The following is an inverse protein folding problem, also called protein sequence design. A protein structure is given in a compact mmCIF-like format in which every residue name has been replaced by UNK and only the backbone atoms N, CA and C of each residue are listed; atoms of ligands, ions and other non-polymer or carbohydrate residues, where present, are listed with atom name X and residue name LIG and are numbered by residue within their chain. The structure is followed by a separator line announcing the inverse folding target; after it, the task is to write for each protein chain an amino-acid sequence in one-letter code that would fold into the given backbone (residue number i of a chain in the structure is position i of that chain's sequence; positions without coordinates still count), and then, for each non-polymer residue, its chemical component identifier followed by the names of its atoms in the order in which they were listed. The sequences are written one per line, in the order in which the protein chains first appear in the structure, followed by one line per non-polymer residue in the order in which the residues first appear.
data_IF_589293258548
#
_entry.id   IF_589293258548
#
_cell.length_a   1.000
_cell.length_b   1.000
_cell.length_c   1.000
_cell.angle_alpha   90.00
_cell.angle_beta   90.00
_cell.angle_gamma   90.00
#
_symmetry.space_group_name_H-M   'P 1'
#
loop_
_entity.id
_entity.type
_entity.pdbx_description
1 polymer ?
#
# COMPACT_ATOMS: atom_id res chain seq x y z
N UNK A 1 -3.80 26.27 -2.90
CA UNK A 1 -3.72 24.93 -3.32
C UNK A 1 -4.55 24.82 -4.32
N UNK A 2 -4.32 24.60 -5.97
CA UNK A 2 -5.10 24.81 -6.62
C UNK A 2 -6.36 23.67 -6.59
N UNK A 3 -7.49 24.22 -6.80
CA UNK A 3 -8.87 23.54 -7.71
C UNK A 3 -9.00 23.50 -8.67
N UNK A 4 -9.74 22.65 -9.80
CA UNK A 4 -9.43 22.32 -11.33
C UNK A 4 -11.34 21.56 -11.28
N UNK A 5 -11.81 22.49 -12.03
CA UNK A 5 -13.59 21.46 -12.35
C UNK A 5 -13.15 20.74 -13.54
N UNK A 6 -13.48 19.23 -13.01
CA UNK A 6 -13.23 18.13 -13.68
C UNK A 6 -14.15 17.38 -13.73
N UNK A 7 -15.31 16.63 -14.42
CA UNK A 7 -16.52 16.05 -14.57
C UNK A 7 -17.93 16.58 -13.79
N UNK A 8 -17.73 17.76 -13.35
CA UNK A 8 -18.88 18.50 -12.34
C UNK A 8 -17.99 18.23 -10.93
N UNK A 9 -16.87 18.08 -10.16
CA UNK A 9 -16.06 18.26 -9.26
C UNK A 9 -15.20 19.17 -9.10
N UNK A 10 -15.04 19.73 -8.34
CA UNK A 10 -13.40 20.55 -8.07
C UNK A 10 -12.76 20.22 -7.35
N UNK A 11 -11.88 19.41 -7.70
CA UNK A 11 -10.50 18.82 -7.39
C UNK A 11 -9.16 19.31 -7.05
N UNK A 12 -8.82 19.08 -5.76
CA UNK A 12 -8.18 19.53 -5.42
C UNK A 12 -7.11 18.67 -5.18
N UNK A 13 -5.85 19.23 -6.11
CA UNK A 13 -4.85 18.69 -5.97
C UNK A 13 -2.97 19.08 -6.01
N UNK A 14 -1.72 18.87 -5.69
CA UNK A 14 -0.59 18.65 -5.91
C UNK A 14 0.18 18.75 -6.54
N UNK A 15 0.66 20.04 -7.60
CA UNK A 15 1.91 19.39 -8.32
C UNK A 15 3.68 19.95 -8.10
N UNK A 16 3.96 19.26 -7.89
CA UNK A 16 5.50 19.58 -7.62
C UNK A 16 6.29 20.35 -8.59
N UNK A 17 5.76 20.70 -9.32
CA UNK A 17 6.61 20.68 -10.70
C UNK A 17 7.31 19.83 -11.06
N UNK A 18 8.77 19.93 -11.75
CA UNK A 18 9.93 19.51 -12.25
C UNK A 18 9.85 18.70 -13.55
N UNK A 19 11.15 18.59 -14.15
CA UNK A 19 11.29 18.17 -16.11
C UNK A 19 10.99 16.71 -16.56
N UNK A 20 10.93 15.92 -15.33
CA UNK A 20 10.71 14.21 -15.55
C UNK A 20 9.36 14.22 -15.62
N UNK A 21 9.08 12.89 -16.11
CA UNK A 21 8.05 12.33 -15.87
C UNK A 21 7.43 12.07 -14.86
N UNK A 22 5.79 12.40 -15.05
CA UNK A 22 5.87 12.58 -13.61
C UNK A 22 5.00 11.07 -13.18
N UNK A 23 5.08 11.72 -11.82
CA UNK A 23 4.97 10.32 -10.55
C UNK A 23 2.97 10.97 -10.32
N UNK A 24 2.19 10.07 -10.27
CA UNK A 24 0.74 10.26 -10.22
C UNK A 24 -0.01 9.42 -9.35
N UNK A 25 -0.01 9.78 -7.77
CA UNK A 25 -0.60 9.16 -6.90
C UNK A 25 -1.74 9.92 -6.26
N UNK A 26 -2.68 8.55 -6.36
CA UNK A 26 -3.78 8.33 -5.60
C UNK A 26 -3.77 7.96 -4.03
N UNK A 27 -4.68 8.49 -3.34
CA UNK A 27 -4.52 8.18 -1.51
C UNK A 27 -5.89 7.01 -1.20
N UNK A 28 -5.36 6.32 -0.02
CA UNK A 28 -6.34 5.64 0.45
C UNK A 28 -7.73 6.22 0.84
N UNK A 29 -8.57 5.07 0.97
CA UNK A 29 -10.14 5.28 1.77
C UNK A 29 -9.44 6.29 3.33
N UNK A 30 -10.78 7.20 3.51
CA UNK A 30 -10.05 8.36 4.69
C UNK A 30 -8.75 9.06 4.85
N UNK A 31 -7.92 8.93 3.88
CA UNK A 31 -6.64 9.60 3.44
C UNK A 31 -6.92 10.52 3.27
N UNK A 32 -5.71 11.46 2.50
CA UNK A 32 -5.78 12.66 1.33
C UNK A 32 -4.49 12.78 0.73
N UNK A 33 -4.08 13.55 -0.23
CA UNK A 33 -3.02 13.69 -0.86
C UNK A 33 -1.45 13.70 0.41
N UNK A 34 -1.71 14.83 1.02
CA UNK A 34 -0.64 14.62 1.84
C UNK A 34 -0.08 12.86 2.88
N UNK A 35 -0.75 12.16 2.66
CA UNK A 35 -0.31 10.84 2.47
C UNK A 35 0.90 10.21 1.85
N UNK A 36 1.62 11.07 0.95
CA UNK A 36 2.36 11.15 -0.06
C UNK A 36 3.67 11.96 0.25
N UNK A 37 3.49 12.98 1.58
CA UNK A 37 4.25 13.73 2.12
C UNK A 37 5.85 13.10 2.12
N UNK A 38 6.09 11.94 2.33
CA UNK A 38 7.47 11.38 2.92
C UNK A 38 7.86 10.88 1.47
N UNK A 39 6.74 9.90 0.28
CA UNK A 39 7.77 10.13 -1.06
C UNK A 39 7.96 11.30 -1.63
N UNK A 40 7.42 11.97 -2.09
CA UNK A 40 7.47 13.61 -2.00
C UNK A 40 8.84 14.30 -1.79
N UNK A 41 9.24 13.76 -0.18
CA UNK A 41 10.50 14.25 0.54
C UNK A 41 11.50 14.02 -0.12
N UNK A 42 11.53 12.51 -0.34
CA UNK A 42 12.62 11.62 -0.88
C UNK A 42 12.80 11.58 -2.49
N UNK A 43 12.05 12.65 -3.26
CA UNK A 43 12.19 12.64 -4.39
C UNK A 43 13.36 13.06 -4.89
N UNK A 44 14.10 12.55 -6.01
CA UNK A 44 15.63 13.04 -6.75
C UNK A 44 14.71 14.67 -7.45
N UNK A 45 16.07 14.69 -7.17
CA UNK A 45 15.95 16.92 -7.85
C UNK A 45 14.98 16.43 -9.58
N UNK A 46 14.60 16.90 -10.05
CA UNK A 46 13.87 17.20 -11.37
C UNK A 46 12.13 16.06 -11.09
N UNK A 47 12.34 15.57 -10.09
CA UNK A 47 11.00 14.30 -10.03
C UNK A 47 9.67 15.54 -9.77
N UNK A 48 8.71 15.29 -10.61
CA UNK A 48 7.48 15.38 -10.83
C UNK A 48 6.79 14.61 -10.06
N UNK A 49 6.25 14.92 -8.82
CA UNK A 49 4.62 14.47 -8.28
C UNK A 49 3.28 15.42 -8.50
N UNK A 50 2.87 14.66 -8.90
CA UNK A 50 1.20 14.52 -8.69
C UNK A 50 0.48 14.46 -8.04
N UNK A 51 0.21 14.97 -7.02
CA UNK A 51 -1.19 14.06 -5.59
C UNK A 51 -1.76 15.00 -5.80
N UNK A 52 -3.78 14.22 -6.01
CA UNK A 52 -4.97 14.70 -5.01
C UNK A 52 -5.96 13.97 -5.00
N UNK A 53 -6.77 14.89 -4.10
CA UNK A 53 -7.74 14.06 -3.69
C UNK A 53 -9.22 13.69 -3.92
N UNK A 54 -9.18 12.95 -3.93
CA UNK A 54 -10.22 11.76 -4.96
C UNK A 54 -11.60 12.79 -4.20
N UNK A 55 -13.38 12.52 -4.81
CA UNK A 55 -14.01 12.88 -4.27
C UNK A 55 -14.72 12.46 -3.10
N UNK A 56 -15.12 13.14 -2.06
CA UNK A 56 -15.08 13.14 -0.96
C UNK A 56 -13.97 12.51 0.12
N UNK A 57 -12.90 13.30 -0.37
CA UNK A 57 -11.74 13.35 0.90
C UNK A 57 -10.70 14.45 0.75
N UNK A 58 -9.59 14.78 1.59
CA UNK A 58 -9.01 15.80 1.55
C UNK A 58 -10.08 17.31 1.15
N UNK A 59 -9.20 18.28 0.44
CA UNK A 59 -10.13 19.57 0.56
C UNK A 59 -11.06 19.16 -0.57
N UNK A 60 -11.23 18.52 -1.84
CA UNK A 60 -12.16 18.34 -3.22
C UNK A 60 -13.50 18.50 -2.62
N UNK A 61 -14.41 18.94 -3.48
CA UNK A 61 -15.51 19.38 -3.19
C UNK A 61 -16.29 17.50 -2.72
N UNK A 62 -17.39 17.75 -1.86
CA UNK A 62 -17.85 16.32 -1.51
C UNK A 62 -19.43 16.55 -2.72
N UNK A 63 -19.43 15.27 -3.30
CA UNK A 63 -21.05 14.95 -3.42
C UNK A 63 -21.94 13.67 -3.06
N UNK A 64 -22.85 13.75 -3.14
CA UNK A 64 -23.93 13.02 -2.95
C UNK A 64 -24.22 12.33 -4.12
N UNK A 65 -23.70 12.41 -4.82
CA UNK A 65 -24.09 11.72 -6.24
C UNK A 65 -23.29 9.97 -5.94
N UNK A 66 -23.64 8.97 -6.52
CA UNK A 66 -22.81 7.71 -6.42
C UNK A 66 -21.45 7.89 -7.65
N UNK A 67 -20.62 7.15 -7.12
CA UNK A 67 -19.90 7.24 -7.75
C UNK A 67 -19.04 5.78 -8.22
N UNK A 68 -18.19 5.66 -9.02
CA UNK A 68 -17.31 4.22 -9.38
C UNK A 68 -15.66 4.82 -9.00
N UNK A 69 -14.89 3.54 -8.79
CA UNK A 69 -13.74 3.79 -8.92
C UNK A 69 -12.97 4.18 -10.51
N UNK A 70 -14.24 3.49 -11.77
CA UNK A 70 -14.01 4.01 -13.09
C UNK A 70 -14.29 5.69 -13.35
N UNK A 71 -15.16 6.22 -12.09
CA UNK A 71 -15.50 7.66 -12.64
C UNK A 71 -14.30 8.44 -11.84
N UNK A 72 -13.67 7.91 -10.93
CA UNK A 72 -12.70 8.82 -10.52
C UNK A 72 -11.25 8.22 -11.33
N UNK A 73 -11.13 7.25 -12.32
CA UNK A 73 -9.89 7.02 -13.02
C UNK A 73 -10.62 8.40 -14.64
N UNK A 74 -11.66 8.85 -14.30
CA UNK A 74 -12.02 9.68 -15.26
C UNK A 74 -11.93 11.09 -14.74
N UNK A 75 -11.72 11.16 -13.27
CA UNK A 75 -11.30 12.44 -12.87
C UNK A 75 -9.94 12.76 -12.99
N UNK A 76 -9.25 11.78 -12.52
CA UNK A 76 -7.63 11.82 -13.00
C UNK A 76 -7.51 11.96 -14.22
N UNK A 77 -8.03 11.09 -15.03
CA UNK A 77 -8.02 11.88 -16.67
C UNK A 77 -8.10 13.18 -17.36
N UNK A 78 -9.28 13.79 -16.77
CA UNK A 78 -9.12 15.37 -16.98
C UNK A 78 -8.51 15.96 -15.85
N UNK A 79 -8.07 15.48 -14.98
CA UNK A 79 -6.53 16.66 -14.07
C UNK A 79 -5.34 16.41 -14.95
N UNK A 80 -5.26 15.38 -15.68
CA UNK A 80 -3.77 15.19 -16.59
C UNK A 80 -3.90 15.42 -17.46
N UNK A 81 -5.01 15.48 -18.23
CA UNK A 81 -5.25 16.65 -19.25
C UNK A 81 -5.02 18.32 -19.37
N UNK A 82 -5.94 18.43 -17.73
CA UNK A 82 -5.86 20.01 -17.59
C UNK A 82 -4.03 19.99 -17.06
N UNK A 83 -3.65 19.90 -16.40
CA UNK A 83 -1.89 19.40 -16.24
C UNK A 83 -1.05 19.65 -17.61
N UNK A 84 -1.50 19.03 -18.90
CA UNK A 84 -1.15 18.81 -19.64
C UNK A 84 -0.35 17.99 -19.86
N UNK A 85 -0.61 16.76 -19.35
CA UNK A 85 0.34 15.56 -19.08
C UNK A 85 -0.46 14.57 -19.60
N UNK A 86 0.60 14.22 -20.72
CA UNK A 86 -0.24 13.16 -21.98
C UNK A 86 0.26 11.68 -21.64
N UNK A 87 1.17 11.63 -20.71
CA UNK A 87 1.81 10.18 -20.07
C UNK A 87 2.50 10.33 -18.67
N UNK A 88 2.11 9.12 -18.04
CA UNK A 88 2.65 9.19 -16.41
C UNK A 88 3.22 7.80 -15.66
N UNK A 89 3.74 8.22 -15.02
CA UNK A 89 3.14 6.77 -13.72
C UNK A 89 2.26 6.76 -13.37
N UNK A 90 1.33 6.22 -13.26
CA UNK A 90 0.50 6.10 -12.14
C UNK A 90 0.21 4.95 -11.02
N UNK A 91 0.23 5.71 -9.95
CA UNK A 91 0.25 4.71 -8.76
C UNK A 91 -0.91 5.39 -7.32
N UNK A 92 -1.30 4.71 -6.86
CA UNK A 92 -1.89 4.88 -5.35
C UNK A 92 -1.77 3.66 -4.41
N UNK A 93 -2.33 4.03 -3.19
CA UNK A 93 -2.44 3.23 -2.19
C UNK A 93 -4.08 2.73 -1.67
N UNK A 94 -4.22 1.57 -1.26
CA UNK A 94 -5.51 1.17 -1.69
C UNK A 94 -6.83 1.32 -2.51
N UNK A 95 -7.20 2.15 -2.20
CA UNK A 95 -8.35 2.77 -2.91
C UNK A 95 -7.66 3.16 -4.20
N UNK A 96 -6.34 3.96 -4.04
CA UNK A 96 -5.76 4.84 -5.12
C UNK A 96 -5.43 4.03 -6.35
N UNK A 97 -4.97 2.54 -5.84
CA UNK A 97 -4.83 1.45 -6.35
C UNK A 97 -5.49 0.83 -7.13
N UNK A 98 -6.67 1.00 -6.82
CA UNK A 98 -8.36 0.54 -7.29
C UNK A 98 -8.30 1.75 -8.56
N UNK A 99 -8.24 2.91 -8.47
CA UNK A 99 -8.29 3.61 -9.33
C UNK A 99 -7.06 3.88 -10.47
N UNK A 100 -5.48 3.49 -9.91
CA UNK A 100 -4.83 2.89 -11.07
C UNK A 100 -4.86 2.29 -11.85
N UNK A 101 -5.63 0.75 -11.09
CA UNK A 101 -5.39 -0.58 -11.77
C UNK A 101 -6.59 -0.18 -13.43
N UNK A 102 -8.09 0.81 -12.90
CA UNK A 102 -9.04 1.05 -13.84
C UNK A 102 -8.44 2.26 -14.97
N UNK A 103 -7.29 3.14 -14.15
CA UNK A 103 -7.40 3.91 -15.42
C UNK A 103 -6.06 3.19 -16.44
N UNK A 104 -5.56 2.30 -15.75
CA UNK A 104 -4.81 1.71 -16.96
C UNK A 104 -5.84 0.68 -17.79
N UNK A 105 -6.69 0.53 -17.32
CA UNK A 105 -7.61 -0.36 -18.14
C UNK A 105 -8.35 0.20 -19.15
N UNK A 106 -8.22 1.76 -18.78
CA UNK A 106 -9.18 2.74 -19.37
C UNK A 106 -8.55 3.37 -20.69
N UNK A 107 -6.95 4.03 -20.24
CA UNK A 107 -6.34 4.90 -20.71
C UNK A 107 -5.12 4.50 -20.76
N UNK A 108 -4.77 2.91 -21.63
CA UNK A 108 -3.49 2.38 -21.62
C UNK A 108 -2.41 3.35 -22.13
N UNK A 109 -2.71 3.85 -23.34
CA UNK A 109 -1.78 4.77 -23.42
C UNK A 109 -1.10 6.02 -22.84
N UNK A 110 -1.84 6.34 -21.74
CA UNK A 110 -1.35 7.44 -20.38
C UNK A 110 -0.49 6.71 -19.71
N UNK A 111 -0.56 5.77 -19.40
CA UNK A 111 0.52 5.07 -18.24
C UNK A 111 1.75 4.51 -19.19
N UNK A 112 2.64 5.27 -18.37
CA UNK A 112 3.96 4.52 -18.35
C UNK A 112 4.71 3.09 -17.32
N UNK A 113 3.84 3.60 -16.25
CA UNK A 113 4.04 2.70 -15.35
C UNK A 113 2.99 2.54 -14.09
N UNK A 114 3.67 0.95 -13.24
CA UNK A 114 1.82 1.65 -12.44
C UNK A 114 3.07 1.31 -10.91
N UNK A 115 2.54 1.75 -9.94
CA UNK A 115 3.08 1.73 -8.53
C UNK A 115 1.95 1.57 -7.77
N UNK A 116 1.60 0.14 -7.23
CA UNK A 116 0.46 -0.18 -6.61
C UNK A 116 0.59 -0.20 -4.61
N UNK A 117 0.19 0.33 -3.96
CA UNK A 117 0.69 0.31 -2.27
C UNK A 117 -0.23 -0.04 -1.60
N UNK A 118 -0.35 -1.45 -0.90
CA UNK A 118 -1.49 -1.96 -0.30
C UNK A 118 -2.70 -2.39 -1.14
N UNK A 119 -2.63 -2.80 -2.06
CA UNK A 119 -4.27 -2.56 -2.87
C UNK A 119 -4.37 -3.96 -3.46
N UNK A 120 -5.52 -4.12 -4.26
CA UNK A 120 -5.99 -6.07 -4.53
C UNK A 120 -6.96 -5.04 -6.23
N UNK A 121 -7.21 -6.50 -6.98
CA UNK A 121 -8.10 -5.94 -8.10
C UNK A 121 -9.34 -6.60 -7.66
N UNK A 122 -9.79 -7.39 -6.39
CA UNK A 122 -11.00 -7.96 -6.69
C UNK A 122 -12.44 -6.73 -5.36
N UNK A 123 -13.28 -7.85 -5.71
CA UNK A 123 -13.89 -7.22 -4.50
C UNK A 123 -13.68 -7.41 -3.12
N UNK A 124 -14.14 -6.86 -1.63
CA UNK A 124 -13.75 -6.83 -0.63
C UNK A 124 -14.83 -8.40 -0.24
N UNK A 125 -14.22 -8.87 0.74
CA UNK A 125 -14.65 -9.97 1.66
C UNK A 125 -15.68 -9.73 2.29
N UNK A 126 -16.84 -10.60 2.54
CA UNK A 126 -18.26 -10.21 2.89
C UNK A 126 -17.81 -9.53 4.84
N UNK A 127 -17.27 -10.23 5.01
CA UNK A 127 -16.98 -10.22 6.47
C UNK A 127 -16.41 -8.69 6.68
N UNK A 128 -15.40 -8.69 6.01
CA UNK A 128 -14.83 -7.15 5.98
C UNK A 128 -15.96 -6.17 5.49
N UNK A 129 -16.88 -6.10 4.41
CA UNK A 129 -18.03 -5.50 3.92
C UNK A 129 -18.82 -5.17 5.08
N UNK A 130 -19.18 -6.05 6.31
CA UNK A 130 -19.84 -5.87 7.38
C UNK A 130 -19.26 -5.35 8.80
N UNK A 131 -18.04 -5.53 8.86
CA UNK A 131 -17.27 -4.19 9.39
C UNK A 131 -17.80 -3.38 9.13
N UNK A 132 -16.83 -3.01 8.18
CA UNK A 132 -16.62 -2.01 7.81
C UNK A 132 -18.36 -0.86 7.41
N UNK A 133 -19.13 -1.81 7.18
CA UNK A 133 -20.58 -1.07 7.61
C UNK A 133 -20.97 -0.74 8.74
N UNK A 134 -20.37 -1.69 9.51
CA UNK A 134 -21.23 -1.29 11.30
C UNK A 134 -19.99 -0.28 11.48
N UNK A 135 -18.49 0.21 11.49
CA UNK A 135 -18.20 0.97 11.44
C UNK A 135 -18.41 2.27 10.60
N UNK A 136 -19.01 2.49 10.50
CA UNK A 136 -20.01 3.63 9.37
C UNK A 136 -20.50 4.17 10.01
N UNK A 137 -21.81 3.18 10.15
CA UNK A 137 -23.19 3.24 11.01
C UNK A 137 -22.83 4.08 11.92
N UNK A 138 -21.91 3.62 12.89
CA UNK A 138 -21.31 4.39 14.25
C UNK A 138 -21.04 5.58 13.75
N UNK A 139 -20.24 5.77 12.64
CA UNK A 139 -19.67 6.99 12.94
C UNK A 139 -20.96 8.07 12.05
N UNK A 140 -22.27 7.78 11.33
CA UNK A 140 -23.21 8.42 10.88
C UNK A 140 -23.59 8.73 12.39
N UNK A 141 -24.25 7.54 13.22
CA UNK A 141 -25.07 8.07 14.10
C UNK A 141 -24.39 8.81 15.37
N UNK A 142 -23.37 8.43 16.08
CA UNK A 142 -22.93 9.18 16.91
C UNK A 142 -21.48 10.01 16.53
N UNK A 143 -21.25 10.21 15.42
CA UNK A 143 -19.45 11.10 15.27
C UNK A 143 -18.70 9.74 15.36
N UNK A 144 -17.86 10.46 15.13
CA UNK A 144 -15.98 9.68 15.13
C UNK A 144 -15.76 9.76 16.61
N UNK A 145 -16.19 8.50 17.68
CA UNK A 145 -15.17 8.37 18.66
C UNK A 145 -13.96 8.11 19.02
N UNK A 146 -13.18 8.55 20.08
CA UNK A 146 -12.24 7.91 20.08
C UNK A 146 -11.74 6.59 20.05
N UNK A 147 -12.57 5.64 20.02
CA UNK A 147 -12.83 3.89 20.28
C UNK A 147 -12.68 3.63 18.53
N UNK A 148 -13.66 4.49 18.14
CA UNK A 148 -13.60 3.84 16.49
C UNK A 148 -12.60 4.59 15.87
N UNK A 149 -12.02 5.94 16.32
CA UNK A 149 -10.77 6.57 15.34
C UNK A 149 -9.67 5.29 15.28
N UNK A 150 -9.56 4.78 17.20
CA UNK A 150 -8.39 4.37 17.05
C UNK A 150 -8.23 2.68 16.42
N UNK A 151 -9.64 2.96 16.47
CA UNK A 151 -9.53 0.80 15.25
C UNK A 151 -9.51 1.52 14.18
N UNK A 152 -9.85 1.96 13.57
CA UNK A 152 -9.35 2.75 12.11
C UNK A 152 -8.25 2.91 11.94
N UNK A 153 -7.09 3.93 12.50
CA UNK A 153 -5.84 3.93 13.10
C UNK A 153 -5.38 2.45 12.74
N UNK A 154 -5.83 1.53 14.00
CA UNK A 154 -5.18 0.33 13.83
C UNK A 154 -5.45 -0.19 12.27
N UNK A 155 -6.22 -0.33 11.93
CA UNK A 155 -6.38 -0.65 10.18
C UNK A 155 -5.45 -0.60 8.84
N UNK A 156 -5.43 1.18 9.39
CA UNK A 156 -4.81 2.14 8.57
C UNK A 156 -3.16 2.16 8.37
N UNK A 157 -2.99 2.69 9.54
CA UNK A 157 -1.44 2.85 10.20
C UNK A 157 -1.31 1.57 11.06
N UNK A 158 -1.55 0.89 11.38
CA UNK A 158 -1.13 0.08 12.83
C UNK A 158 -1.21 0.44 14.04
N UNK A 159 -0.41 -0.34 15.14
CA UNK A 159 -1.47 0.18 16.39
C UNK A 159 -0.19 1.51 17.28
N UNK A 160 1.07 1.00 16.63
CA UNK A 160 2.20 2.05 16.94
C UNK A 160 2.81 3.25 16.25
N UNK A 161 2.32 3.06 14.94
CA UNK A 161 2.71 4.56 14.11
C UNK A 161 2.51 6.01 14.73
N UNK A 162 3.79 6.98 15.35
CA UNK A 162 3.37 7.93 15.87
C UNK A 162 2.91 9.15 15.26
N UNK A 163 2.83 8.81 14.32
CA UNK A 163 2.09 9.77 12.92
C UNK A 163 0.23 9.75 13.49
N UNK A 164 -0.25 8.79 13.97
CA UNK A 164 -1.57 8.27 13.90
C UNK A 164 -2.98 9.21 14.34
N UNK A 165 -2.26 10.16 15.52
CA UNK A 165 -2.73 11.31 15.82
C UNK A 165 -3.06 12.60 14.98
N UNK A 166 -2.10 12.45 14.06
CA UNK A 166 -2.52 13.82 12.78
C UNK A 166 -3.78 13.20 12.42
N UNK A 167 -3.15 12.38 12.02
CA UNK A 167 -4.90 11.37 10.88
C UNK A 167 -6.13 11.28 11.61
N UNK A 168 -5.80 11.18 13.33
CA UNK A 168 -7.56 11.12 14.08
C UNK A 168 -7.71 12.56 13.75
N UNK A 169 -6.88 13.72 14.07
CA UNK A 169 -7.31 14.91 14.32
C UNK A 169 -7.83 15.20 12.79
N UNK A 170 -7.57 15.09 11.91
CA UNK A 170 -8.07 15.14 10.71
C UNK A 170 -9.73 14.34 10.29
N UNK A 171 -9.77 13.69 10.56
CA UNK A 171 -10.93 12.60 10.47
C UNK A 171 -11.69 13.10 11.58
N UNK A 172 -11.27 13.41 12.73
CA UNK A 172 -12.34 14.66 13.60
C UNK A 172 -13.45 15.78 12.93
N UNK A 173 -12.24 16.04 12.19
CA UNK A 173 -12.98 17.08 11.25
C UNK A 173 -13.77 17.34 9.79
N UNK A 174 -13.76 15.87 9.23
CA UNK A 174 -14.47 15.30 8.96
C UNK A 174 -15.86 15.52 8.68
N UNK A 175 -17.21 16.00 7.85
CA UNK A 175 -18.69 16.09 7.89
C UNK A 175 -19.23 14.35 8.19
N UNK A 176 -19.86 14.09 8.41
CA UNK A 176 -19.94 12.88 8.93
C UNK A 176 -20.28 12.13 7.84
N UNK A 177 -21.65 13.23 6.60
CA UNK A 177 -22.22 12.96 5.40
C UNK A 177 -21.21 12.59 4.07
N UNK A 178 -20.22 13.03 4.46
CA UNK A 178 -18.85 12.55 3.30
C UNK A 178 -18.87 11.03 3.16
N UNK A 179 -18.64 10.41 4.27
CA UNK A 179 -18.29 9.27 4.16
C UNK A 179 -18.86 8.17 3.16
N UNK A 180 -20.27 8.14 3.16
CA UNK A 180 -21.43 7.41 3.09
C UNK A 180 -20.82 7.12 1.04
N UNK A 181 -20.77 7.71 0.63
CA UNK A 181 -20.28 7.53 -0.94
C UNK A 181 -18.89 6.82 -1.42
N UNK A 182 -18.15 7.56 -0.51
CA UNK A 182 -16.60 6.83 -0.18
C UNK A 182 -17.12 4.73 0.16
N UNK A 183 -17.70 4.98 1.01
CA UNK A 183 -17.68 3.64 1.63
C UNK A 183 -18.32 3.01 0.52
N UNK A 184 -19.58 3.22 0.47
CA UNK A 184 -20.48 2.72 -0.92
C UNK A 184 -19.88 2.48 -2.20
N UNK A 185 -18.94 2.93 -2.69
CA UNK A 185 -17.75 2.88 -3.96
C UNK A 185 -16.92 1.63 -3.46
N UNK A 186 -16.04 2.07 -2.01
CA UNK A 186 -15.25 0.71 -1.99
C UNK A 186 -16.17 -0.68 -2.10
N UNK A 187 -17.28 -0.73 -1.24
CA UNK A 187 -18.08 -2.04 -0.98
C UNK A 187 -18.50 -2.26 -2.01
N UNK A 188 -19.17 -1.95 -3.31
CA UNK A 188 -20.15 -2.05 -4.30
C UNK A 188 -18.77 -2.11 -5.04
N UNK A 189 -17.48 -2.37 -5.60
CA UNK A 189 -16.47 -2.59 -6.56
C UNK A 189 -16.83 -3.44 -7.58
N UNK A 190 -16.75 -3.25 -8.54
CA UNK A 190 -16.29 -4.61 -9.49
C UNK A 190 -14.94 -5.02 -9.49
N UNK A 191 -15.04 -6.64 -9.27
CA UNK A 191 -14.24 -7.02 -9.70
C UNK A 191 -13.63 -7.27 -11.08
N UNK A 192 -12.16 -7.05 -11.24
CA UNK A 192 -11.76 -6.67 -12.36
C UNK A 192 -10.24 -7.27 -12.31
N UNK A 193 -10.05 -8.76 -11.58
CA UNK A 193 -8.72 -9.44 -11.54
C UNK A 193 -8.53 -10.21 -13.11
N UNK A 194 -9.76 -10.55 -13.90
CA UNK A 194 -9.84 -11.57 -14.80
C UNK A 194 -9.42 -10.56 -15.85
N UNK A 195 -9.03 -9.18 -15.77
CA UNK A 195 -8.90 -7.97 -16.87
C UNK A 195 -7.29 -7.76 -16.75
N UNK A 196 -6.42 -8.01 -15.60
CA UNK A 196 -5.28 -8.03 -15.11
C UNK A 196 -4.19 -8.01 -16.09
N UNK A 197 -4.12 -9.29 -16.63
CA UNK A 197 -3.70 -9.34 -18.03
C UNK A 197 -3.64 -8.51 -19.15
N UNK A 198 -4.70 -7.60 -19.37
CA UNK A 198 -4.86 -6.48 -20.61
C UNK A 198 -3.60 -5.18 -20.21
N UNK A 199 -3.74 -5.36 -18.80
CA UNK A 199 -2.54 -4.14 -18.52
C UNK A 199 -0.65 -4.35 -19.01
N UNK A 200 -0.50 -3.81 -19.71
CA UNK A 200 1.05 -4.26 -20.00
C UNK A 200 1.84 -3.68 -19.13
N UNK A 201 1.46 -2.06 -19.05
CA UNK A 201 2.28 -1.35 -18.14
C UNK A 201 3.57 -2.15 -17.55
N UNK A 202 4.95 -1.57 -17.21
CA UNK A 202 5.69 -2.14 -15.90
C UNK A 202 5.21 -1.70 -14.61
N UNK A 203 4.78 -2.58 -14.05
CA UNK A 203 4.29 -2.40 -12.68
C UNK A 203 5.04 -3.32 -11.52
N UNK A 204 5.59 -2.32 -10.44
CA UNK A 204 6.11 -2.39 -8.98
C UNK A 204 4.54 -2.49 -7.96
N UNK A 205 4.68 -3.80 -7.33
CA UNK A 205 3.92 -3.98 -6.41
C UNK A 205 4.47 -3.83 -5.19
N UNK A 206 4.02 -2.80 -3.74
CA UNK A 206 4.50 -2.71 -2.51
C UNK A 206 3.17 -3.38 -1.85
N UNK A 207 3.64 -3.99 -0.79
CA UNK A 207 2.34 -4.80 0.60
C UNK A 207 3.07 -4.86 1.76
N UNK A 208 2.61 -4.37 2.68
CA UNK A 208 3.12 -4.88 3.79
C UNK A 208 2.47 -6.42 4.39
N UNK A 209 3.51 -7.14 5.36
CA UNK A 209 2.90 -8.12 5.79
C UNK A 209 2.27 -8.50 6.97
N UNK A 210 2.07 -7.14 7.65
CA UNK A 210 1.05 -6.89 8.84
C UNK A 210 -0.35 -6.30 8.22
N UNK A 211 -0.21 -5.99 6.90
CA UNK A 211 -2.15 -5.17 6.25
C UNK A 211 -3.06 -6.08 6.91
N UNK A 212 -3.90 -5.14 8.04
CA UNK A 212 -5.12 -5.75 8.33
C UNK A 212 -6.02 -5.17 7.28
N UNK A 213 -6.03 -4.66 6.56
CA UNK A 213 -7.30 -4.24 5.91
C UNK A 213 -7.34 -5.26 4.54
N UNK A 214 -6.14 -5.16 3.97
CA UNK A 214 -5.64 -6.78 2.51
C UNK A 214 -4.69 -7.05 2.65
N UNK A 215 -5.11 -8.61 2.82
CA UNK A 215 -4.29 -9.97 2.68
C UNK A 215 -2.81 -9.80 1.86
N UNK A 216 -2.28 -10.45 2.36
CA UNK A 216 -0.50 -9.80 1.50
C UNK A 216 -0.83 -11.21 0.22
N UNK A 217 -1.88 -12.04 0.60
CA UNK A 217 -2.12 -12.88 -0.81
C UNK A 217 -2.99 -12.91 -1.87
N UNK A 218 -3.91 -11.38 -1.42
CA UNK A 218 -4.53 -10.62 -2.78
C UNK A 218 -3.76 -10.01 -3.22
N UNK A 219 -2.68 -9.11 -3.03
CA UNK A 219 -1.85 -8.35 -3.82
C UNK A 219 -0.94 -9.08 -4.49
N UNK A 220 -0.15 -10.48 -4.27
CA UNK A 220 0.54 -11.69 -4.88
C UNK A 220 -0.11 -12.12 -6.10
N UNK A 221 -1.62 -12.40 -6.08
CA UNK A 221 -2.53 -12.98 -6.68
C UNK A 221 -2.48 -11.49 -7.84
N UNK A 222 -2.89 -10.53 -7.52
CA UNK A 222 -2.59 -9.17 -8.51
C UNK A 222 -1.41 -9.24 -9.07
N UNK A 223 -0.75 -9.40 -8.90
CA UNK A 223 1.30 -9.30 -9.29
C UNK A 223 1.13 -10.21 -10.30
N UNK A 224 0.70 -11.38 -9.74
CA UNK A 224 0.85 -12.83 -10.58
C UNK A 224 -0.27 -12.70 -12.24
N UNK A 225 -1.02 -11.83 -11.81
CA UNK A 225 -2.28 -12.13 -12.92
C UNK A 225 -1.87 -11.09 -13.99
N UNK A 226 -1.16 -9.78 -13.29
CA UNK A 226 -0.82 -8.54 -14.33
C UNK A 226 0.16 -9.24 -15.13
N UNK A 227 -0.03 -8.90 -16.55
CA UNK A 227 0.68 -9.33 -17.71
C UNK A 227 2.16 -8.80 -17.48
N UNK A 228 2.64 -7.80 -16.66
CA UNK A 228 3.61 -6.74 -16.64
C UNK A 228 4.00 -6.71 -15.19
N UNK A 229 3.97 -7.60 -14.45
CA UNK A 229 4.35 -7.25 -12.82
C UNK A 229 6.19 -7.31 -12.91
N UNK A 230 7.02 -6.53 -12.79
CA UNK A 230 8.21 -6.67 -12.78
C UNK A 230 8.90 -6.86 -11.06
N UNK A 231 7.94 -6.07 -9.97
CA UNK A 231 8.54 -6.70 -9.01
C UNK A 231 7.14 -6.66 -7.72
N UNK A 232 7.33 -7.28 -7.07
CA UNK A 232 6.77 -7.53 -5.65
C UNK A 232 7.53 -7.15 -4.49
N UNK A 233 7.38 -6.15 -3.54
CA UNK A 233 7.92 -5.59 -2.57
C UNK A 233 7.00 -6.23 -1.09
N UNK A 234 7.41 -7.25 -0.79
CA UNK A 234 6.87 -7.32 0.88
C UNK A 234 7.77 -6.57 1.98
N UNK A 235 6.97 -5.31 2.76
CA UNK A 235 7.21 -4.44 3.76
C UNK A 235 6.85 -5.26 4.96
N UNK A 236 7.89 -6.12 5.63
CA UNK A 236 8.16 -6.69 6.08
C UNK A 236 7.77 -5.83 8.28
N UNK A 237 6.70 -6.21 8.76
CA UNK A 237 6.03 -5.53 9.78
C UNK A 237 5.43 -4.60 9.19
N UNK A 238 4.89 -4.31 8.11
CA UNK A 238 4.50 -3.16 7.27
C UNK A 238 2.71 -3.38 7.39
N UNK A 239 2.24 -2.20 8.19
CA UNK A 239 0.75 -2.57 7.89
C UNK A 239 0.61 -1.80 6.41
N UNK A 240 -1.18 -1.65 6.32
CA UNK A 240 -2.03 -1.26 5.22
C UNK A 240 -1.07 0.16 4.43
N UNK A 241 -0.73 1.45 5.18
CA UNK A 241 -0.29 2.39 4.78
C UNK A 241 1.11 2.41 5.19
N UNK A 242 1.58 1.12 4.94
CA UNK A 242 3.44 0.87 4.60
C UNK A 242 3.86 1.99 3.96
N UNK A 243 3.31 3.08 3.12
CA UNK A 243 3.92 4.56 2.47
C UNK A 243 4.87 5.08 3.26
N UNK A 244 3.46 5.65 4.44
CA UNK A 244 3.80 5.74 5.57
C UNK A 244 4.48 5.06 6.38
N UNK A 245 4.26 4.24 7.31
CA UNK A 245 4.82 3.47 8.51
C UNK A 245 5.98 3.06 7.94
N UNK A 246 6.35 2.63 6.87
CA UNK A 246 7.74 2.29 6.60
C UNK A 246 8.31 3.02 5.41
N UNK A 247 8.27 4.34 5.29
CA UNK A 247 8.23 5.31 3.79
C UNK A 247 9.59 5.05 3.41
N UNK A 248 10.88 4.64 4.28
CA UNK A 248 11.97 4.61 3.73
C UNK A 248 12.25 3.37 2.90
N UNK A 249 11.54 2.33 3.11
CA UNK A 249 11.82 1.58 2.63
C UNK A 249 10.78 1.26 1.30
N UNK A 250 9.66 1.88 1.31
CA UNK A 250 8.36 2.04 0.14
C UNK A 250 9.35 3.06 -0.88
N UNK A 251 10.01 3.99 -0.38
CA UNK A 251 10.85 5.09 -1.19
C UNK A 251 11.98 4.39 -2.06
N UNK A 252 12.50 4.06 -1.18
CA UNK A 252 13.72 3.07 -1.75
C UNK A 252 13.25 2.00 -2.95
N UNK A 253 12.47 0.92 -2.75
CA UNK A 253 11.86 0.55 -4.16
C UNK A 253 10.84 1.00 -5.10
N UNK A 254 10.32 2.27 -5.02
CA UNK A 254 9.92 3.62 -5.78
C UNK A 254 11.09 3.69 -6.65
N UNK A 255 12.22 4.22 -6.29
CA UNK A 255 13.14 4.62 -6.48
C UNK A 255 13.98 3.88 -7.53
N UNK A 256 14.29 2.69 -7.01
CA UNK A 256 14.99 1.72 -7.73
C UNK A 256 13.97 1.16 -9.14
N UNK A 257 12.59 0.87 -8.99
CA UNK A 257 11.56 0.93 -9.70
C UNK A 257 11.95 1.66 -11.19
N UNK A 258 11.52 3.05 -10.47
CA UNK A 258 12.11 4.35 -11.81
C UNK A 258 13.33 4.39 -12.28
N UNK A 259 14.35 4.24 -11.47
CA UNK A 259 15.35 4.30 -12.48
C UNK A 259 15.66 3.11 -13.27
N UNK A 260 15.02 1.60 -12.86
CA UNK A 260 14.65 0.99 -14.12
C UNK A 260 14.25 0.87 -15.23
N UNK A 261 12.90 2.28 -15.25
CA UNK A 261 12.61 2.43 -16.33
C UNK A 261 13.22 3.36 -16.93
N UNK A 262 13.84 3.95 -16.84
CA UNK A 262 15.17 4.82 -17.64
C UNK A 262 15.81 3.77 -18.43
N UNK A 263 16.06 2.44 -17.89
CA UNK A 263 17.31 1.50 -18.79
C UNK A 263 16.43 0.70 -19.94
N UNK A 264 17.63 0.57 -21.05
CA UNK A 264 17.10 -0.10 -21.90
C UNK A 264 16.55 -1.76 -21.39
N UNK A 265 15.86 -2.21 -22.74
CA UNK A 265 15.25 -3.60 -22.34
C UNK A 265 16.46 -4.69 -21.86
N UNK A 266 17.76 -4.39 -22.37
CA UNK A 266 18.94 -5.36 -21.80
C UNK A 266 19.49 -4.98 -20.73
N UNK A 267 19.58 -3.75 -20.26
CA UNK A 267 20.43 -3.57 -19.14
C UNK A 267 18.81 -3.56 -17.99
N UNK A 268 17.51 -3.61 -18.30
CA UNK A 268 16.42 -4.07 -17.38
C UNK A 268 16.80 -5.36 -17.12
N UNK A 269 16.72 -5.85 -18.32
CA UNK A 269 17.34 -8.11 -17.98
C UNK A 269 18.45 -7.69 -17.09
N UNK A 270 19.56 -7.38 -16.97
CA UNK A 270 20.39 -7.52 -16.42
C UNK A 270 20.23 -6.86 -15.21
N UNK A 271 19.66 -5.67 -14.74
CA UNK A 271 19.49 -5.20 -12.97
C UNK A 271 18.73 -6.45 -12.68
N UNK A 272 17.49 -7.19 -13.46
CA UNK A 272 16.51 -7.94 -12.71
C UNK A 272 17.56 -9.20 -12.41
N UNK A 273 18.38 -9.48 -13.44
CA UNK A 273 19.32 -11.17 -13.00
C UNK A 273 20.35 -11.11 -11.62
N UNK A 274 20.45 -9.30 -11.35
CA UNK A 274 21.21 -8.88 -10.36
C UNK A 274 20.85 -8.94 -8.78
N UNK A 275 19.35 -8.32 -8.88
CA UNK A 275 18.35 -8.55 -7.94
C UNK A 275 17.88 -9.69 -7.39
N UNK A 276 17.76 -10.69 -8.32
CA UNK A 276 17.78 -12.24 -8.38
C UNK A 276 18.58 -12.94 -7.63
N UNK A 277 20.04 -12.35 -7.94
CA UNK A 277 20.97 -12.79 -6.97
C UNK A 277 20.92 -12.44 -5.86
N UNK A 278 21.11 -11.31 -5.82
CA UNK A 278 21.37 -10.70 -4.16
C UNK A 278 20.17 -11.05 -3.45
N UNK A 279 18.97 -11.09 -3.82
CA UNK A 279 18.09 -12.03 -2.85
C UNK A 279 18.32 -13.46 -2.38
N UNK A 280 18.64 -13.90 -3.28
CA UNK A 280 19.17 -15.70 -3.27
C UNK A 280 20.37 -15.82 -2.50
N UNK A 281 21.25 -14.55 -2.65
CA UNK A 281 22.10 -14.41 -1.68
C UNK A 281 22.05 -14.11 -0.09
N UNK A 282 21.12 -13.76 -0.08
CA UNK A 282 20.96 -12.99 1.48
C UNK A 282 20.17 -14.27 2.18
N UNK A 283 19.28 -14.69 1.28
CA UNK A 283 18.03 -16.13 1.90
C UNK A 283 19.16 -17.14 2.48
N UNK A 284 20.12 -16.96 1.90
CA UNK A 284 21.16 -17.75 1.57
C UNK A 284 22.14 -17.52 2.65
N UNK A 285 22.49 -16.22 3.08
CA UNK A 285 23.01 -15.86 4.20
C UNK A 285 21.83 -16.28 5.88
N UNK A 286 20.92 -15.69 5.10
CA UNK A 286 19.48 -16.24 6.51
C UNK A 286 19.66 -17.90 7.23
N UNK A 287 19.72 -18.94 6.18
CA UNK A 287 19.56 -19.92 6.33
C UNK A 287 20.77 -20.18 7.02
N UNK A 288 21.98 -20.05 6.75
CA UNK A 288 23.59 -20.35 7.39
C UNK A 288 23.41 -19.83 8.80
N UNK A 289 22.84 -18.31 8.75
CA UNK A 289 22.84 -18.32 10.29
C UNK A 289 22.14 -18.40 11.29
N UNK A 290 20.56 -18.85 10.63
CA UNK A 290 19.82 -20.12 11.26
C UNK A 290 20.01 -21.18 12.04
N UNK A 291 21.13 -22.12 10.25
CA UNK A 291 21.86 -23.25 11.01
C UNK A 291 22.61 -23.32 11.59
N UNK A 292 23.53 -22.40 12.35
CA UNK A 292 24.62 -21.87 13.63
C UNK A 292 24.56 -23.29 14.01
N UNK A 293 25.84 -23.52 15.23
CA UNK A 293 26.66 -25.11 15.65
C UNK A 293 25.12 -24.93 16.56
N UNK A 294 24.70 -26.14 16.85
CA UNK A 294 23.33 -26.94 17.38
C UNK A 294 24.53 -27.10 18.44
N UNK A 295 24.07 -26.21 19.75
CA UNK A 295 24.48 -26.59 21.02
C UNK A 295 24.10 -28.06 21.11
N UNK A 296 25.01 -28.68 21.22
CA UNK A 296 24.59 -30.18 21.75
C UNK A 296 24.57 -30.09 23.04
N UNK A 297 22.96 -30.15 23.40
CA UNK A 297 22.61 -30.16 24.82
C UNK A 297 23.16 -31.36 25.38
N UNK A 298 24.01 -30.93 26.25
CA UNK A 298 24.50 -32.08 26.91
C UNK A 298 23.42 -32.88 27.88
N UNK A 299 23.06 -34.33 27.90
CA UNK A 299 21.61 -34.67 28.53
C UNK A 299 22.08 -34.29 30.07
N UNK A 300 21.25 -34.18 30.83
CA UNK A 300 21.40 -33.88 32.55
C UNK A 300 21.69 -35.15 32.42
N UNK A 301 22.76 -34.77 33.62
CA UNK A 301 23.38 -35.54 34.14
C UNK A 301 21.93 -36.34 35.04
N UNK A 302 21.50 -37.65 35.24
CA UNK A 302 20.60 -37.91 35.69
C UNK A 302 21.06 -37.88 37.34
N UNK A 303 20.77 -36.97 38.06
CA UNK A 303 20.67 -36.69 39.55
C UNK A 303 20.29 -37.60 40.17
N UNK A 304 19.33 -38.57 40.18
CA UNK A 304 18.95 -39.81 40.99
C UNK A 304 19.82 -41.21 40.94
N UNK A 305 20.80 -40.93 39.91
CA UNK A 305 21.71 -41.94 39.61
C UNK A 305 23.47 -41.18 40.94
N UNK A 306 23.25 -39.92 40.43
CA UNK A 306 24.29 -39.69 41.56
C UNK A 306 23.82 -39.96 42.88
N UNK A 307 22.47 -39.65 43.30
CA UNK A 307 22.04 -39.64 44.60
C UNK A 307 21.84 -41.22 45.23
N UNK A 308 21.65 -42.56 44.36
CA UNK A 308 21.55 -43.50 44.72
C UNK A 308 23.16 -43.87 45.21
N UNK A 309 24.11 -43.64 44.22
CA UNK A 309 25.37 -43.87 45.02
C UNK A 309 25.75 -43.39 46.09
N UNK A 310 25.43 -42.17 46.16
CA UNK A 310 25.79 -41.46 47.15
C UNK A 310 24.95 -42.26 49.00
N UNK A 311 24.00 -42.76 48.62
CA UNK A 311 23.11 -43.63 49.69
C UNK A 311 23.80 -44.84 49.73
N UNK A 312 24.28 -45.59 48.69
CA UNK A 312 25.04 -46.80 48.99
C UNK A 312 26.25 -46.86 49.82
N UNK A 313 27.03 -45.60 49.04
CA UNK A 313 27.71 -45.20 49.96
C UNK A 313 28.05 -45.06 51.50
N UNK A 314 27.24 -44.15 51.75
CA UNK A 314 26.75 -43.91 53.65
C UNK A 314 26.52 -45.76 53.99
N UNK A 315 25.79 -46.45 53.05
CA UNK A 315 24.97 -48.15 54.23
C UNK A 315 26.53 -48.66 54.38
N UNK A 316 27.41 -48.98 53.60
CA UNK A 316 28.94 -49.26 53.48
C UNK A 316 29.83 -49.27 54.84
N UNK A 317 29.66 -48.10 55.46
CA UNK A 317 30.63 -47.40 56.94
C UNK A 317 29.35 -47.71 57.52
#
# INVERSE_FOLDING_TARGET
VPLYAVNGQWINYEDTGGDLEPVVLAHGLLMDREMFAPQIAAAKAGCRFITWDARCHGDTENTADAFSYWDLADDLKGLLDHLGVERAVIGGMSQGGFVALRFALKYPERVSALVLMGTQAGIEDPEKVAMYQAMLDVWEAQGLNDQLARTIAAIILGNEWRGSDQWIAKWHQKPRSLLRQAFQTLVTRDDIQKRLGEIKAPTLVIHGTADAAIDIEKAQRMCSDLANCEQFVAIEGGGHACNLTHAKLVNLAIQQFLAGLELTAPQRAEQRANTIRADVERRSRERRDQSGPRRQTVAPVDRRLAERRALEERRAR
#
